data_IF_792464394240
#
_entry.id   IF_792464394240
#
_cell.length_a   1.000
_cell.length_b   1.000
_cell.length_c   1.000
_cell.angle_alpha   90.00
_cell.angle_beta   90.00
_cell.angle_gamma   90.00
#
_symmetry.space_group_name_H-M   'P 1'
#
loop_
_entity.id
_entity.type
_entity.pdbx_description
1 polymer ?
#
# COMPACT_ATOMS: atom_id res chain seq x y z
N UNK A 1 -6.31 -2.10 10.57
CA UNK A 1 -5.05 -2.06 9.87
C UNK A 1 -3.43 -2.67 10.60
N UNK A 2 -3.32 -3.90 9.81
CA UNK A 2 -1.79 -4.49 10.89
C UNK A 2 -0.72 -3.78 10.41
N UNK A 3 0.39 -4.15 11.36
CA UNK A 3 1.36 -3.86 11.29
C UNK A 3 2.33 -4.48 10.30
N UNK A 4 3.35 -3.95 9.76
CA UNK A 4 4.04 -5.08 9.21
C UNK A 4 4.35 -6.83 9.83
N UNK A 5 4.56 -6.78 10.66
CA UNK A 5 4.26 -8.02 11.64
C UNK A 5 3.30 -8.94 11.32
N UNK A 6 2.01 -8.25 11.33
CA UNK A 6 0.92 -8.91 10.88
C UNK A 6 0.44 -9.41 9.54
N UNK A 7 1.33 -8.43 8.69
CA UNK A 7 1.00 -8.65 7.66
C UNK A 7 1.78 -10.32 7.04
N UNK A 8 1.23 -11.34 6.37
CA UNK A 8 1.53 -12.55 5.64
C UNK A 8 2.77 -12.74 4.89
N UNK A 9 4.17 -12.83 4.96
CA UNK A 9 4.86 -12.94 3.73
C UNK A 9 5.44 -11.35 3.46
N UNK A 10 6.18 -11.42 2.20
CA UNK A 10 6.28 -10.55 1.51
C UNK A 10 7.92 -9.82 2.37
N UNK A 11 8.73 -10.64 2.61
CA UNK A 11 9.67 -10.23 4.12
C UNK A 11 10.58 -9.54 3.18
N UNK A 12 10.90 -9.33 1.84
CA UNK A 12 11.73 -8.73 0.95
C UNK A 12 11.54 -6.91 1.33
N UNK A 13 10.04 -6.66 0.98
CA UNK A 13 9.63 -5.86 0.89
C UNK A 13 9.23 -5.09 1.84
N UNK A 14 8.70 -5.65 2.87
CA UNK A 14 8.30 -5.13 4.54
C UNK A 14 9.99 -4.39 4.73
N UNK A 15 10.91 -5.65 4.88
CA UNK A 15 12.48 -5.18 5.60
C UNK A 15 12.90 -3.68 4.31
N UNK A 16 12.67 -3.63 3.52
CA UNK A 16 12.83 -2.73 2.52
C UNK A 16 12.01 -1.37 3.23
N UNK A 17 10.87 -1.41 3.36
CA UNK A 17 10.11 -0.26 4.22
C UNK A 17 11.07 -0.07 5.52
N UNK A 18 10.93 -0.97 6.35
CA UNK A 18 11.81 -0.74 7.50
C UNK A 18 12.95 -0.19 7.51
N UNK A 19 13.99 -0.30 6.57
CA UNK A 19 15.11 0.35 6.78
C UNK A 19 15.17 1.30 6.07
N UNK A 20 13.77 1.74 5.07
CA UNK A 20 14.05 3.42 4.79
C UNK A 20 13.56 3.99 6.11
N UNK A 21 12.41 3.61 6.54
CA UNK A 21 12.25 4.40 8.37
C UNK A 21 13.16 4.31 9.22
N UNK A 22 14.22 3.49 9.57
CA UNK A 22 15.02 3.63 10.01
C UNK A 22 16.36 4.30 9.86
N UNK A 23 16.57 4.31 8.32
CA UNK A 23 17.70 5.36 7.99
C UNK A 23 17.36 6.31 7.19
N UNK A 24 15.96 7.10 7.61
CA UNK A 24 16.05 8.13 6.96
C UNK A 24 15.71 8.11 5.29
N UNK A 25 16.04 7.31 5.20
CA UNK A 25 15.79 7.25 3.31
C UNK A 25 14.66 7.08 2.46
N UNK A 26 13.85 7.56 3.04
CA UNK A 26 12.27 7.04 2.30
C UNK A 26 12.09 8.11 0.80
N UNK A 27 12.20 7.12 -0.72
CA UNK A 27 12.03 7.41 -1.71
C UNK A 27 10.46 8.08 -1.64
N UNK A 28 10.05 9.30 -2.56
CA UNK A 28 8.98 9.63 -2.61
C UNK A 28 8.03 9.14 -3.47
N UNK A 29 8.71 8.49 -4.26
CA UNK A 29 7.21 7.69 -4.90
C UNK A 29 7.53 6.13 -5.03
N UNK A 30 6.59 5.23 -4.80
CA UNK A 30 6.62 3.72 -4.85
C UNK A 30 5.32 3.05 -5.43
N UNK A 31 5.81 2.04 -6.16
CA UNK A 31 5.14 1.20 -6.98
C UNK A 31 4.34 0.02 -6.65
N UNK A 32 3.53 -0.49 -5.71
CA UNK A 32 3.00 -1.70 -5.09
C UNK A 32 2.08 -2.71 -6.16
N UNK A 33 2.63 -3.36 -6.69
CA UNK A 33 2.13 -4.34 -8.02
C UNK A 33 2.09 -5.69 -7.25
N UNK A 34 0.88 -6.07 -7.76
CA UNK A 34 0.74 -7.59 -7.58
C UNK A 34 -0.94 -8.00 -7.80
N UNK A 35 -1.73 -8.79 -7.78
CA UNK A 35 -2.73 -9.12 -8.07
C UNK A 35 -3.84 -8.79 -6.76
N UNK A 36 -5.14 -8.86 -6.73
CA UNK A 36 -6.09 -8.43 -6.15
C UNK A 36 -6.13 -9.74 -5.16
N UNK A 37 -6.16 -8.98 -3.50
CA UNK A 37 -5.83 -9.67 -2.43
C UNK A 37 -4.76 -10.39 -2.08
N UNK A 38 -3.13 -9.66 -2.29
CA UNK A 38 -2.24 -10.33 -2.39
C UNK A 38 -1.35 -9.57 -1.15
N UNK A 39 -2.16 -8.37 -0.34
CA UNK A 39 -2.06 -7.60 0.16
C UNK A 39 -1.36 -5.80 0.10
N UNK A 40 -1.46 -5.53 -1.23
CA UNK A 40 -0.78 -4.56 -1.56
C UNK A 40 -1.31 -3.37 -0.22
N UNK A 41 -2.57 -2.85 -0.46
CA UNK A 41 -3.03 -1.94 0.70
C UNK A 41 -2.90 -2.43 1.82
N UNK A 42 -2.60 -3.67 2.61
CA UNK A 42 -1.99 -4.09 3.66
C UNK A 42 -0.27 -3.37 4.34
N UNK A 43 -0.07 -3.61 3.06
CA UNK A 43 1.61 -3.04 3.40
C UNK A 43 1.73 -1.59 2.90
N UNK A 44 0.65 -0.67 2.62
CA UNK A 44 0.84 0.58 1.97
C UNK A 44 0.55 1.39 3.20
N UNK A 45 -0.82 0.37 4.02
CA UNK A 45 -1.14 1.38 5.33
C UNK A 45 0.08 0.71 6.01
N UNK A 46 0.81 -0.69 6.49
CA UNK A 46 1.44 -0.58 7.46
C UNK A 46 3.00 0.72 7.17
N UNK A 47 3.12 0.80 5.88
CA UNK A 47 4.29 1.45 5.61
C UNK A 47 4.04 3.26 6.09
N UNK A 48 2.61 3.63 5.58
CA UNK A 48 2.37 4.85 6.04
C UNK A 48 2.16 4.98 7.95
N UNK A 49 1.83 4.32 7.96
CA UNK A 49 1.61 3.95 10.08
C UNK A 49 3.15 4.28 10.69
N UNK A 50 3.76 3.21 9.86
CA UNK A 50 5.44 3.80 10.21
C UNK A 50 6.19 4.89 9.72
N UNK A 51 5.65 5.56 8.87
CA UNK A 51 6.12 7.35 8.51
C UNK A 51 5.91 7.99 9.46
N UNK A 52 4.06 8.03 9.93
CA UNK A 52 3.41 8.71 9.96
C UNK A 52 3.38 8.29 12.38
N UNK A 53 4.11 7.62 12.81
CA UNK A 53 4.37 7.42 13.61
C UNK A 53 5.19 8.15 14.86
N UNK A 54 4.72 9.08 16.07
CA UNK A 54 5.74 9.49 16.55
C UNK A 54 6.59 9.06 16.98
N UNK A 55 6.66 7.98 17.07
CA UNK A 55 8.40 7.04 18.15
C UNK A 55 9.02 6.80 16.91
N UNK A 56 9.00 7.04 15.52
CA UNK A 56 10.09 6.75 14.72
C UNK A 56 10.35 5.46 14.14
N UNK A 57 9.80 4.57 14.55
CA UNK A 57 10.17 3.18 14.51
C UNK A 57 9.91 2.80 13.48
N UNK A 58 10.67 1.75 12.99
CA UNK A 58 10.75 1.02 11.73
C UNK A 58 8.87 -0.20 11.56
N UNK A 59 8.54 -0.50 13.16
CA UNK A 59 7.30 -1.13 13.41
C UNK A 59 6.79 0.18 13.92
N UNK A 60 5.68 0.65 13.45
CA UNK A 60 4.45 1.56 14.10
C UNK A 60 4.44 0.74 15.32
N UNK A 61 4.07 1.68 16.70
CA UNK A 61 3.94 1.50 17.91
C UNK A 61 2.26 1.32 18.00
N UNK A 62 0.92 1.49 17.42
CA UNK A 62 -0.24 1.14 17.17
C UNK A 62 -0.75 1.84 18.54
N UNK A 63 0.18 2.78 19.26
CA UNK A 63 -0.31 3.40 20.64
C UNK A 63 -0.19 5.16 20.75
N UNK A 64 0.26 5.59 20.04
CA UNK A 64 0.49 7.23 19.69
C UNK A 64 -0.86 7.75 19.20
N UNK A 65 -0.77 9.04 19.30
CA UNK A 65 -1.75 9.90 18.86
C UNK A 65 -2.12 9.63 17.69
N UNK A 66 -0.79 9.84 16.43
CA UNK A 66 -0.89 9.55 15.18
C UNK A 66 -1.15 8.15 14.65
N UNK A 67 -0.95 7.21 15.44
CA UNK A 67 -1.24 5.62 14.73
C UNK A 67 -2.65 5.52 15.35
N UNK A 68 -3.22 6.23 16.45
CA UNK A 68 -4.55 6.20 16.60
C UNK A 68 -5.36 6.88 15.55
N UNK A 69 -4.78 7.90 14.86
CA UNK A 69 -5.79 8.64 13.92
C UNK A 69 -5.42 7.70 12.60
N UNK A 70 -4.55 7.35 12.53
CA UNK A 70 -4.48 6.31 10.97
C UNK A 70 -5.40 5.15 10.98
N UNK A 71 -5.34 4.61 12.45
CA UNK A 71 -6.40 3.59 12.68
C UNK A 71 -7.79 3.74 12.32
N UNK A 72 -8.10 5.11 12.92
CA UNK A 72 -9.24 5.78 12.63
C UNK A 72 -9.63 6.34 11.17
N UNK A 73 -8.50 6.29 10.28
CA UNK A 73 -9.20 6.65 9.35
C UNK A 73 -9.37 8.47 9.17
N UNK A 74 -8.39 9.22 9.95
CA UNK A 74 -8.74 10.88 10.57
C UNK A 74 -7.58 11.64 10.75
N UNK A 75 -6.34 10.79 10.10
CA UNK A 75 -5.04 11.51 10.07
C UNK A 75 -5.33 12.38 8.88
N UNK A 76 -4.73 13.53 9.28
CA UNK A 76 -4.71 14.31 8.43
C UNK A 76 -3.57 14.46 7.14
N UNK A 77 -2.51 13.79 7.23
CA UNK A 77 -1.22 13.77 6.88
C UNK A 77 -1.24 12.39 5.77
N UNK A 78 -2.26 11.65 5.75
CA UNK A 78 -2.80 10.45 5.28
C UNK A 78 -3.98 10.36 4.25
N UNK A 79 -3.51 10.76 3.19
CA UNK A 79 -4.66 10.89 1.78
C UNK A 79 -4.93 9.69 1.27
N UNK A 80 -5.78 8.94 1.32
CA UNK A 80 -6.22 8.15 0.40
C UNK A 80 -7.24 8.89 -0.77
N UNK A 81 -6.53 8.80 -1.91
CA UNK A 81 -6.98 9.33 -3.09
C UNK A 81 -8.44 8.55 -3.60
N UNK A 82 -9.54 9.50 -3.99
CA UNK A 82 -10.56 8.95 -4.52
C UNK A 82 -11.00 9.21 -5.75
N UNK A 83 -11.69 8.56 -6.56
CA UNK A 83 -12.20 9.24 -7.84
C UNK A 83 -14.30 9.08 -7.71
N UNK A 84 -14.27 9.86 -8.72
CA UNK A 84 -15.77 10.17 -8.88
C UNK A 84 -16.22 8.98 -9.67
N UNK A 85 -15.44 8.68 -10.83
CA UNK A 85 -15.59 7.62 -12.08
C UNK A 85 -15.08 6.34 -11.19
N UNK A 86 -15.72 5.55 -11.22
CA UNK A 86 -15.26 3.62 -10.79
C UNK A 86 -14.27 3.06 -11.89
N UNK A 87 -14.20 3.51 -13.23
CA UNK A 87 -13.53 2.87 -13.89
C UNK A 87 -12.27 3.77 -14.50
N UNK A 88 -11.86 4.92 -13.85
CA UNK A 88 -11.09 5.84 -14.25
C UNK A 88 -10.41 6.84 -13.13
N UNK A 89 -9.49 7.21 -13.00
CA UNK A 89 -8.78 8.13 -12.34
C UNK A 89 -8.41 9.21 -13.42
N UNK A 90 -9.12 10.52 -13.12
CA UNK A 90 -8.59 11.28 -14.08
C UNK A 90 -8.13 12.71 -13.61
N UNK A 91 -7.45 13.23 -15.03
CA UNK A 91 -6.57 14.59 -14.65
C UNK A 91 -6.99 14.72 -13.08
N UNK A 92 -8.33 15.66 -12.82
CA UNK A 92 -8.71 16.56 -11.67
C UNK A 92 -8.74 16.24 -10.32
N UNK A 93 -8.76 14.72 -10.27
CA UNK A 93 -8.67 13.59 -9.42
C UNK A 93 -7.22 13.78 -8.34
N UNK A 94 -6.35 14.00 -9.81
CA UNK A 94 -4.55 13.81 -9.23
C UNK A 94 -4.71 15.59 -8.50
N UNK A 95 -4.89 16.13 -9.36
CA UNK A 95 -4.49 18.32 -9.12
C UNK A 95 -4.81 18.38 -7.94
N UNK A 96 -6.28 17.92 -7.77
CA UNK A 96 -7.11 18.66 -6.55
C UNK A 96 -6.68 17.43 -5.14
N UNK A 97 -6.49 16.30 -5.56
CA UNK A 97 -5.89 15.87 -4.29
C UNK A 97 -4.89 15.60 -3.91
N UNK A 98 -3.51 15.61 -4.93
CA UNK A 98 -1.98 15.80 -4.87
C UNK A 98 -1.66 16.57 -5.12
N UNK A 99 -1.34 17.39 -6.60
CA UNK A 99 -1.02 18.54 -6.81
C UNK A 99 -1.15 19.87 -6.11
N UNK A 100 -1.99 19.89 -5.60
CA UNK A 100 -2.88 21.37 -4.58
C UNK A 100 -2.40 21.02 -3.45
N UNK A 101 -2.47 20.03 -3.22
CA UNK A 101 -2.35 19.90 -1.91
C UNK A 101 -0.60 18.96 -1.02
N UNK A 102 -0.14 18.97 -2.05
CA UNK A 102 1.40 18.87 -1.97
C UNK A 102 2.43 19.44 -1.32
N UNK A 103 1.71 20.87 -1.84
CA UNK A 103 2.68 21.83 -1.35
C UNK A 103 2.67 22.24 0.20
N UNK A 104 1.18 22.18 1.11
CA UNK A 104 1.36 22.12 1.71
C UNK A 104 1.79 21.27 2.79
N UNK A 105 2.77 21.97 3.48
CA UNK A 105 3.15 21.19 4.69
C UNK A 105 2.49 20.23 5.53
N UNK A 106 3.00 19.40 5.99
CA UNK A 106 2.35 17.89 6.77
C UNK A 106 1.72 18.89 8.03
N UNK A 107 0.53 18.43 8.40
CA UNK A 107 0.13 19.04 9.86
C UNK A 107 0.63 18.87 11.05
N UNK A 108 0.69 17.01 11.33
CA UNK A 108 0.98 16.88 12.60
C UNK A 108 2.39 15.59 12.59
N UNK A 109 2.61 15.76 11.67
CA UNK A 109 3.40 14.33 11.41
C UNK A 109 4.95 15.18 10.41
N UNK A 110 6.17 14.16 9.94
CA UNK A 110 7.18 14.62 8.90
C UNK A 110 6.89 14.62 7.74
N UNK A 111 5.87 13.47 7.56
CA UNK A 111 5.95 12.93 5.92
C UNK A 111 4.59 13.07 5.92
N UNK A 112 4.08 13.57 4.56
CA UNK A 112 2.93 13.36 4.57
C UNK A 112 2.29 12.41 2.95
N UNK A 113 1.84 11.52 3.35
CA UNK A 113 1.67 9.89 2.86
C UNK A 113 -0.22 10.22 1.91
N UNK A 114 0.61 9.82 0.34
CA UNK A 114 -0.18 9.69 -0.55
C UNK A 114 -0.86 8.22 -0.76
N UNK A 115 -2.30 7.84 -0.73
CA UNK A 115 -2.47 6.63 -1.43
C UNK A 115 -3.14 6.52 -2.69
N UNK A 116 -3.05 6.57 -3.57
CA UNK A 116 -3.97 5.66 -5.03
C UNK A 116 -4.19 4.68 -4.77
N UNK A 117 -5.15 3.86 -4.46
CA UNK A 117 -5.59 2.39 -4.84
C UNK A 117 -6.19 2.59 -6.05
N UNK A 118 -5.86 1.37 -6.63
CA UNK A 118 -5.91 1.02 -8.42
C UNK A 118 -5.29 2.22 -9.09
N UNK A 119 -4.21 2.32 -8.74
CA UNK A 119 -3.48 3.25 -9.94
C UNK A 119 -3.60 3.33 -11.47
N UNK A 120 -3.55 1.86 -11.78
CA UNK A 120 -3.69 1.37 -13.01
C UNK A 120 -4.85 2.10 -13.87
N UNK A 121 -5.91 2.80 -13.19
CA UNK A 121 -6.97 3.68 -13.54
C UNK A 121 -6.54 4.42 -13.77
N UNK A 122 -5.37 5.55 -13.74
CA UNK A 122 -5.23 7.08 -14.01
C UNK A 122 -5.29 6.68 -15.72
N UNK A 123 -5.76 7.90 -16.13
CA UNK A 123 -5.54 8.44 -17.41
C UNK A 123 -4.10 8.75 -17.47
N UNK A 124 -3.92 8.62 -19.11
CA UNK A 124 -2.47 9.45 -19.26
C UNK A 124 -2.49 10.86 -19.00
N UNK A 125 -3.27 11.15 -18.80
CA UNK A 125 -3.49 12.70 -18.45
C UNK A 125 -3.38 13.07 -17.32
N UNK A 126 -3.47 11.90 -16.23
CA UNK A 126 -3.51 12.05 -14.68
C UNK A 126 -2.40 11.89 -14.71
N UNK A 127 -1.55 10.36 -15.12
CA UNK A 127 -0.52 10.22 -14.74
C UNK A 127 0.67 11.40 -15.50
N UNK A 128 0.37 12.37 -16.83
CA UNK A 128 1.59 13.13 -16.60
C UNK A 128 1.00 14.37 -15.49
N UNK A 129 -0.03 14.48 -15.36
CA UNK A 129 -0.17 15.70 -14.30
C UNK A 129 0.57 15.46 -12.88
N UNK A 130 0.83 14.11 -12.56
CA UNK A 130 1.30 13.64 -11.32
C UNK A 130 2.92 13.11 -11.37
N UNK A 131 3.89 13.36 -12.77
CA UNK A 131 5.21 13.42 -13.17
C UNK A 131 5.70 14.51 -12.25
N UNK A 132 5.43 15.94 -12.62
CA UNK A 132 6.02 17.13 -12.10
C UNK A 132 5.91 16.84 -10.94
N UNK A 133 4.85 16.67 -9.90
CA UNK A 133 5.06 16.25 -8.35
C UNK A 133 5.96 15.22 -7.85
N UNK A 134 6.14 14.01 -8.96
CA UNK A 134 7.40 12.50 -8.92
C UNK A 134 8.75 13.63 -9.63
N UNK A 135 8.80 14.33 -9.90
CA UNK A 135 10.07 14.92 -10.62
C UNK A 135 10.65 16.06 -9.70
N UNK A 136 9.76 17.02 -8.87
CA UNK A 136 10.37 17.46 -7.91
C UNK A 136 9.55 17.46 -6.40
N UNK A 137 9.62 16.40 -5.64
CA UNK A 137 8.58 16.64 -4.71
C UNK A 137 9.25 17.30 -3.84
N UNK A 138 8.47 17.36 -2.42
CA UNK A 138 8.76 18.12 -1.38
C UNK A 138 9.32 17.05 -0.57
N UNK A 139 10.68 16.95 -0.03
CA UNK A 139 11.58 16.11 0.97
C UNK A 139 10.25 15.34 2.34
N UNK A 140 8.92 15.82 2.44
CA UNK A 140 8.35 15.31 3.67
C UNK A 140 6.99 14.48 2.62
N UNK A 141 6.82 14.22 1.37
CA UNK A 141 6.07 13.93 0.42
C UNK A 141 6.28 12.58 0.33
N UNK A 142 5.44 10.99 0.20
CA UNK A 142 5.38 10.19 -0.27
C UNK A 142 3.89 9.54 -1.14
N UNK A 143 4.12 8.91 -2.13
CA UNK A 143 3.41 8.60 -2.68
C UNK A 143 3.30 7.07 -3.41
N UNK A 144 2.25 6.18 -2.87
CA UNK A 144 2.03 5.31 -2.89
C UNK A 144 0.94 4.62 -3.88
N UNK A 145 1.51 4.17 -5.13
CA UNK A 145 0.68 4.21 -6.09
C UNK A 145 0.93 2.13 -6.51
N UNK A 146 -0.63 1.92 -5.78
CA UNK A 146 -1.47 0.64 -6.12
C UNK A 146 -1.98 -0.22 -6.98
N UNK A 147 -1.03 -1.23 -7.46
CA UNK A 147 -1.67 -1.84 -8.99
C UNK A 147 -1.52 -2.74 -8.82
N UNK A 148 -2.87 -3.93 -10.14
CA UNK A 148 -2.90 -4.79 -10.65
C UNK A 148 -2.36 -4.90 -11.63
N UNK A 149 -1.53 -4.05 -12.68
CA UNK A 149 -0.96 -3.85 -13.45
C UNK A 149 0.28 -3.10 -13.90
N UNK A 150 0.97 -3.40 -13.43
CA UNK A 150 2.16 -2.42 -13.66
C UNK A 150 2.32 -1.83 -15.16
N UNK A 151 2.03 -2.41 -16.51
CA UNK A 151 1.94 -2.16 -17.31
C UNK A 151 1.44 -1.01 -18.17
N UNK A 152 0.13 -0.36 -17.05
CA UNK A 152 -0.72 0.55 -17.33
C UNK A 152 0.07 1.91 -17.07
N UNK A 153 1.04 1.77 -16.50
CA UNK A 153 2.04 3.37 -16.39
C UNK A 153 3.21 3.62 -17.49
N UNK A 154 3.25 5.01 -17.73
CA UNK A 154 4.01 5.23 -18.52
C UNK A 154 5.57 4.90 -18.03
N UNK A 155 6.49 4.71 -18.93
CA UNK A 155 7.88 4.40 -18.64
C UNK A 155 8.47 5.25 -17.91
N UNK A 156 8.07 6.91 -18.21
CA UNK A 156 8.43 8.16 -17.08
C UNK A 156 8.03 7.91 -15.85
N UNK A 157 7.16 7.05 -15.95
CA UNK A 157 6.31 6.76 -14.36
C UNK A 157 7.32 6.17 -13.27
N UNK A 158 7.17 5.26 -14.13
CA UNK A 158 8.35 3.79 -13.72
C UNK A 158 9.23 4.28 -13.95
N UNK A 159 10.14 4.73 -14.05
CA UNK A 159 11.77 5.10 -14.29
C UNK A 159 12.20 6.00 -12.59
N UNK A 160 11.14 6.38 -12.42
CA UNK A 160 11.22 7.35 -11.11
C UNK A 160 10.50 7.23 -10.09
N UNK A 161 9.98 5.72 -9.35
CA UNK A 161 9.19 5.07 -8.48
C UNK A 161 9.93 4.06 -8.32
N UNK A 162 10.10 3.74 -7.15
CA UNK A 162 10.95 2.19 -6.94
C UNK A 162 9.51 1.46 -6.67
N UNK A 163 10.50 0.37 -7.44
CA UNK A 163 8.83 -0.33 -7.77
C UNK A 163 9.03 -1.95 -6.87
N UNK A 164 7.91 -2.52 -6.55
CA UNK A 164 8.27 -3.16 -5.55
C UNK A 164 7.12 -3.92 -6.01
N UNK A 165 7.27 -5.46 -6.34
CA UNK A 165 6.67 -6.51 -6.71
C UNK A 165 6.07 -7.54 -5.74
N UNK A 166 4.90 -7.64 -5.59
CA UNK A 166 4.66 -8.70 -4.19
C UNK A 166 4.27 -10.24 -5.07
N UNK A 167 5.17 -11.62 -4.40
CA UNK A 167 5.20 -12.63 -5.07
C UNK A 167 3.70 -13.26 -4.28
N UNK A 168 3.48 -13.93 -5.27
CA UNK A 168 2.56 -15.33 -4.54
C UNK A 168 3.30 -15.75 -3.13
N UNK A 169 2.33 -16.24 -2.20
CA UNK A 169 2.68 -17.02 -0.61
C UNK A 169 2.70 -18.23 -1.14
N UNK A 170 3.61 -19.03 -0.06
CA UNK A 170 3.67 -20.45 -0.61
C UNK A 170 2.50 -21.22 0.01
N UNK A 171 2.20 -21.88 -1.08
CA UNK A 171 0.35 -23.06 -0.35
C UNK A 171 0.73 -23.60 0.96
N UNK A 172 1.52 -23.80 2.03
CA UNK A 172 2.05 -24.02 2.85
C UNK A 172 1.97 -23.31 3.75
N UNK A 173 2.25 -22.18 3.91
CA UNK A 173 1.72 -20.36 4.63
C UNK A 173 0.19 -20.10 4.46
N UNK A 174 -0.49 -19.99 3.34
CA UNK A 174 -1.52 -19.86 3.51
C UNK A 174 -2.52 -21.11 3.85
N UNK A 175 -2.24 -22.11 3.38
CA UNK A 175 -2.66 -23.47 4.14
C UNK A 175 -2.62 -23.06 6.00
N UNK A 176 -1.41 -23.26 6.60
CA UNK A 176 -1.54 -22.95 7.86
C UNK A 176 -2.28 -21.48 8.29
N UNK A 177 -2.11 -20.64 7.69
CA UNK A 177 -2.84 -19.45 8.32
C UNK A 177 -5.06 -19.80 8.13
N UNK A 178 -5.34 -20.20 7.27
CA UNK A 178 -6.90 -20.97 7.01
C UNK A 178 -6.95 -21.63 7.93
N UNK A 179 -5.75 -22.77 8.63
CA UNK A 179 -6.45 -23.37 9.87
C UNK A 179 -6.22 -22.90 11.20
N UNK A 180 -5.26 -22.03 11.31
CA UNK A 180 -4.59 -21.40 12.68
C UNK A 180 -5.30 -20.14 13.03
N UNK A 181 -5.82 -19.23 11.79
CA UNK A 181 -6.52 -17.74 11.62
C UNK A 181 -8.16 -18.28 11.65
N UNK A 182 -8.40 -18.78 10.61
CA UNK A 182 -10.07 -19.16 10.19
C UNK A 182 -10.63 -20.08 10.58
N UNK A 183 -9.94 -20.79 11.27
CA UNK A 183 -10.59 -22.40 11.75
C UNK A 183 -10.69 -23.34 10.29
N UNK A 184 -10.26 -23.31 9.35
CA UNK A 184 -10.73 -24.55 8.51
C UNK A 184 -10.30 -25.54 8.58
N UNK A 185 -10.98 -26.21 8.16
CA UNK A 185 -10.81 -27.56 8.61
C UNK A 185 -9.40 -27.85 7.51
N UNK A 186 -8.74 -29.02 8.04
CA UNK A 186 -6.74 -29.16 7.09
C UNK A 186 -7.22 -29.59 5.79
N UNK A 187 -8.32 -30.47 5.54
CA UNK A 187 -8.42 -31.00 3.70
C UNK A 187 -9.03 -29.77 3.40
N UNK A 188 -9.89 -29.17 3.72
CA UNK A 188 -10.29 -27.74 3.14
C UNK A 188 -9.48 -26.99 2.86
N UNK A 189 -8.52 -26.58 3.88
CA UNK A 189 -7.67 -25.73 3.91
C UNK A 189 -6.34 -26.00 2.15
N UNK A 190 -6.26 -27.29 2.52
CA UNK A 190 -5.33 -27.55 1.40
C UNK A 190 -5.76 -27.40 -0.17
N UNK A 191 -7.44 -27.77 0.20
CA UNK A 191 -7.67 -27.36 -1.14
C UNK A 191 -7.96 -26.02 -1.91
N UNK A 192 -8.09 -24.65 -0.72
CA UNK A 192 -8.45 -23.50 -0.97
C UNK A 192 -7.06 -22.90 -1.18
N UNK A 193 -5.96 -23.64 -0.45
CA UNK A 193 -4.33 -23.02 -0.51
C UNK A 193 -4.21 -23.12 -2.25
N UNK A 194 -4.37 -24.61 -2.62
CA UNK A 194 -3.82 -24.80 -4.07
C UNK A 194 -4.96 -23.95 -5.01
N UNK A 195 -6.10 -23.68 -4.70
CA UNK A 195 -7.15 -22.70 -5.31
C UNK A 195 -6.26 -21.51 -5.27
N UNK A 196 -6.20 -21.06 -4.49
CA UNK A 196 -5.87 -18.83 -4.21
C UNK A 196 -4.40 -19.30 -4.46
N UNK A 197 -3.76 -20.25 -4.82
CA UNK A 197 -2.14 -20.13 -5.34
C UNK A 197 -1.39 -19.14 -5.13
N UNK A 198 -1.30 -19.42 -3.64
CA UNK A 198 -0.33 -18.29 -3.14
C UNK A 198 -1.06 -16.84 -2.61
N UNK A 199 -2.51 -16.56 -3.38
CA UNK A 199 -2.94 -15.66 -2.85
C UNK A 199 -4.10 -15.34 -2.22
N UNK A 200 -3.66 -15.15 -0.49
CA UNK A 200 -3.81 -14.99 0.61
C UNK A 200 -5.66 -14.23 0.74
N UNK A 201 -5.73 -13.29 -0.16
CA UNK A 201 -7.14 -12.96 -0.12
C UNK A 201 -8.26 -13.60 -1.04
N UNK A 202 -7.51 -14.43 -1.70
CA UNK A 202 -8.60 -15.47 -2.85
C UNK A 202 -9.09 -16.59 -1.62
N UNK A 203 -7.74 -17.14 -0.51
CA UNK A 203 -7.90 -17.88 0.13
C UNK A 203 -8.93 -17.89 1.36
N UNK A 204 -8.91 -16.57 2.01
CA UNK A 204 -9.46 -16.19 3.02
C UNK A 204 -11.37 -16.19 2.10
N UNK A 205 -11.36 -15.56 1.38
CA UNK A 205 -12.93 -15.74 0.71
C UNK A 205 -13.09 -16.88 0.24
N UNK A 206 -12.63 -17.94 -0.03
CA UNK A 206 -12.97 -19.32 0.03
C UNK A 206 -13.40 -20.37 1.17
N UNK A 207 -12.56 -20.03 2.13
CA UNK A 207 -12.70 -20.00 3.70
C UNK A 207 -13.71 -19.76 4.35
N UNK A 208 -14.15 -17.81 3.89
CA UNK A 208 -15.51 -17.56 4.87
C UNK A 208 -16.89 -17.74 3.89
N UNK A 209 -16.74 -17.92 2.62
CA UNK A 209 -17.90 -18.64 1.79
C UNK A 209 -18.78 -19.81 2.31
N UNK A 210 -18.70 -20.56 3.21
CA UNK A 210 -19.15 -21.43 3.89
C UNK A 210 -20.19 -20.64 5.23
#
# INVERSE_FOLDING_TARGET
>A
MPGFKDILGHEQIKEHFKQAVQTGKVSHAYILSGEAGMGRKSLANAFALSLLCEKGLSEPCMQCHACKQVLSGNHPDLIYVTHEKPASIGVDDIREQINDTILVRPYSSYYKVYIVDEAEKMTVQAQNALLKTIEEPPSYAVILLLTTNQDAFLPTILSRCVQLKLKPLKDSVVREYLVQSLGVEEGQAEIYSAFARGNLGKAIYLGQSE
#
